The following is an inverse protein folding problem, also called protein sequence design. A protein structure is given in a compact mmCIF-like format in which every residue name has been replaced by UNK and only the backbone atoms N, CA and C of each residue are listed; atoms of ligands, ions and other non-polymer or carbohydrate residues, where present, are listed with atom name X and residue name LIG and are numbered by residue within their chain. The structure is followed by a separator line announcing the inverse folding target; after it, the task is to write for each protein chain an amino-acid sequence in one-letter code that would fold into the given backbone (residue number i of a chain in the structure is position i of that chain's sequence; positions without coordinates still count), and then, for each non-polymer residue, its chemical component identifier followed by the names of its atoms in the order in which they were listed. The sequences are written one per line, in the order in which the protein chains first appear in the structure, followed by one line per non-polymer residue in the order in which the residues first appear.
data_IF_361141236742
#
_entry.id   IF_361141236742
#
_cell.length_a   1.000
_cell.length_b   1.000
_cell.length_c   1.000
_cell.angle_alpha   90.00
_cell.angle_beta   90.00
_cell.angle_gamma   90.00
#
_symmetry.space_group_name_H-M   'P 1'
#
loop_
_entity.id
_entity.type
_entity.pdbx_description
1 polymer ?
#
# COMPACT_ATOMS: atom_id res chain seq x y z
N UNK A 1 27.11 35.75 -4.18
CA UNK A 1 26.12 34.39 -4.12
C UNK A 1 26.72 33.64 -3.54
N UNK A 2 26.13 34.36 -2.10
CA UNK A 2 25.69 32.63 -0.90
C UNK A 2 25.10 31.77 -1.59
N UNK A 3 25.65 30.66 -1.64
CA UNK A 3 25.34 29.67 -2.31
C UNK A 3 24.72 28.96 -0.72
N UNK A 4 23.45 28.94 -0.70
CA UNK A 4 22.32 28.33 0.56
C UNK A 4 22.91 26.75 0.19
N UNK A 5 23.78 26.13 1.12
CA UNK A 5 24.07 24.38 1.44
C UNK A 5 22.36 24.31 1.43
N UNK A 6 22.16 23.48 0.48
CA UNK A 6 20.57 22.61 1.13
C UNK A 6 21.24 22.27 2.72
N UNK A 7 20.52 22.14 3.25
CA UNK A 7 20.88 21.38 4.92
C UNK A 7 20.57 20.10 4.21
N UNK A 8 21.58 18.71 4.21
CA UNK A 8 21.33 17.77 3.53
C UNK A 8 20.55 17.15 4.97
N UNK A 9 19.67 16.02 4.55
CA UNK A 9 18.72 16.08 5.29
C UNK A 9 19.30 14.31 6.15
N UNK A 10 20.23 14.10 5.25
CA UNK A 10 21.77 13.14 6.06
C UNK A 10 21.71 13.89 7.31
N UNK A 11 21.78 12.62 8.29
CA UNK A 11 22.70 12.15 9.21
C UNK A 11 23.51 11.25 9.69
N UNK A 12 24.20 11.33 8.33
CA UNK A 12 25.99 10.60 8.31
C UNK A 12 25.35 8.88 7.71
N UNK A 13 24.35 8.49 7.45
CA UNK A 13 23.87 7.40 6.68
C UNK A 13 24.46 6.91 5.82
N UNK A 14 24.65 8.08 4.88
CA UNK A 14 25.56 7.65 3.31
C UNK A 14 26.78 7.25 3.42
N UNK A 15 27.86 7.76 4.51
CA UNK A 15 29.10 7.08 4.99
C UNK A 15 29.00 5.51 5.54
N UNK A 16 28.25 4.97 6.04
CA UNK A 16 27.99 3.66 6.73
C UNK A 16 27.13 2.95 5.32
N UNK A 17 26.69 3.46 4.42
CA UNK A 17 25.88 2.38 3.18
C UNK A 17 27.06 2.66 2.10
N UNK A 18 28.05 3.37 2.02
CA UNK A 18 29.62 3.05 0.98
C UNK A 18 30.36 2.02 1.91
N UNK A 19 30.10 1.82 3.78
CA UNK A 19 30.91 0.95 3.45
C UNK A 19 30.38 -0.56 3.55
N UNK A 20 29.30 -1.14 3.37
CA UNK A 20 28.59 -1.98 3.13
C UNK A 20 29.44 -2.64 2.01
N UNK A 21 29.12 -4.11 2.03
CA UNK A 21 29.14 -5.02 0.78
C UNK A 21 28.24 -5.15 -0.40
N UNK A 22 28.75 -4.95 -1.77
CA UNK A 22 27.76 -5.38 -2.70
C UNK A 22 26.29 -6.24 -2.21
N UNK A 23 26.77 -6.93 -2.15
CA UNK A 23 25.81 -8.01 -1.84
C UNK A 23 24.95 -8.11 -0.82
N UNK A 24 25.26 -7.16 0.49
CA UNK A 24 23.99 -6.75 1.46
C UNK A 24 23.21 -5.55 0.37
N UNK A 25 23.79 -4.55 -0.43
CA UNK A 25 22.62 -3.82 -0.82
C UNK A 25 21.88 -4.46 -2.10
N UNK A 26 22.40 -5.51 -2.80
CA UNK A 26 21.39 -6.25 -3.29
C UNK A 26 20.65 -7.52 -2.54
N UNK A 27 20.93 -8.02 -1.32
CA UNK A 27 19.92 -8.71 -0.64
C UNK A 27 18.73 -7.21 -0.09
N UNK A 28 18.95 -6.05 0.03
CA UNK A 28 18.33 -5.03 0.58
C UNK A 28 17.52 -4.53 -0.29
N UNK A 29 17.85 -4.77 -1.69
CA UNK A 29 17.28 -4.55 -2.53
C UNK A 29 16.22 -5.24 -2.98
N UNK A 30 16.35 -6.78 -2.64
CA UNK A 30 14.64 -7.91 -2.29
C UNK A 30 14.29 -7.50 -1.82
N UNK A 31 14.50 -6.97 -0.15
CA UNK A 31 13.82 -6.68 1.00
C UNK A 31 12.78 -5.59 0.72
N UNK A 32 13.08 -4.48 -0.16
CA UNK A 32 12.33 -3.40 -0.57
C UNK A 32 11.18 -4.16 -1.29
N UNK A 33 10.99 -5.01 -2.40
CA UNK A 33 10.14 -5.58 -3.15
C UNK A 33 8.88 -5.73 -1.87
N UNK A 34 8.97 -6.58 -1.00
CA UNK A 34 7.93 -6.66 0.14
C UNK A 34 7.04 -5.56 0.60
N UNK A 35 7.74 -4.22 0.12
CA UNK A 35 6.35 -2.87 0.23
C UNK A 35 6.60 -2.31 -1.41
N UNK A 36 6.80 -3.05 -2.32
CA UNK A 36 6.36 -2.12 -3.50
C UNK A 36 4.68 -2.39 -3.46
N UNK A 37 4.23 -1.36 -4.57
CA UNK A 37 3.02 -1.03 -4.04
C UNK A 37 1.85 -2.43 -5.18
N UNK A 38 2.36 -2.95 -6.00
CA UNK A 38 1.62 -3.84 -6.75
C UNK A 38 1.71 -5.40 -5.59
N UNK A 39 3.42 -5.51 -5.01
CA UNK A 39 3.25 -6.33 -3.76
C UNK A 39 2.62 -6.72 -2.55
N UNK A 40 1.89 -5.35 -2.43
CA UNK A 40 1.30 -5.39 -1.20
C UNK A 40 -0.18 -5.05 -1.83
N UNK A 41 -0.55 -4.77 -2.65
CA UNK A 41 -2.21 -4.82 -3.03
C UNK A 41 -2.71 -6.28 -3.90
N UNK A 42 -1.96 -6.83 -4.50
CA UNK A 42 -1.59 -8.03 -4.86
C UNK A 42 -2.14 -9.03 -3.59
N UNK A 43 -0.83 -8.92 -2.68
CA UNK A 43 -0.73 -9.86 -1.47
C UNK A 43 -2.12 -9.27 -0.72
N UNK A 44 -2.82 -8.23 -0.41
CA UNK A 44 -3.66 -7.82 0.25
C UNK A 44 -5.03 -8.73 -0.33
N UNK A 45 -5.15 -8.38 -1.79
CA UNK A 45 -6.27 -8.94 -2.10
C UNK A 45 -6.27 -10.55 -2.09
N UNK A 46 -5.26 -11.46 -2.50
CA UNK A 46 -4.99 -12.29 -1.93
C UNK A 46 -5.56 -12.99 -0.39
N UNK A 47 -4.76 -12.24 0.34
CA UNK A 47 -5.53 -12.51 1.87
C UNK A 47 -7.22 -12.14 1.53
N UNK A 48 -7.89 -10.76 1.00
CA UNK A 48 -9.02 -10.81 0.74
C UNK A 48 -10.00 -11.62 0.04
N UNK A 49 -9.14 -12.23 -0.78
CA UNK A 49 -10.08 -13.44 -1.26
C UNK A 49 -10.03 -14.87 -0.66
N UNK A 50 -8.90 -15.27 -0.55
CA UNK A 50 -8.64 -16.63 0.48
C UNK A 50 -8.59 -16.69 2.23
N UNK A 51 -9.01 -15.38 2.79
CA UNK A 51 -9.49 -15.82 3.91
C UNK A 51 -10.62 -16.41 4.88
N UNK A 52 -10.42 -16.98 5.42
CA UNK A 52 -11.62 -17.50 6.44
C UNK A 52 -11.74 -17.54 7.75
N UNK A 53 -12.67 -17.79 8.38
CA UNK A 53 -12.77 -17.51 9.96
C UNK A 53 -11.48 -18.29 10.31
N UNK A 54 -10.58 -18.68 9.66
CA UNK A 54 -9.34 -19.42 10.47
C UNK A 54 -8.44 -17.83 10.91
N UNK A 55 -8.87 -17.15 9.56
CA UNK A 55 -7.97 -15.79 10.28
C UNK A 55 -8.07 -14.73 10.76
N UNK A 56 -9.77 -14.11 10.46
CA UNK A 56 -10.09 -13.11 10.79
C UNK A 56 -11.67 -13.72 11.57
N UNK A 57 -11.89 -12.79 12.28
CA UNK A 57 -14.08 -13.23 12.56
C UNK A 57 -14.33 -12.86 11.45
N UNK A 58 -14.51 -11.72 11.00
CA UNK A 58 -15.46 -10.98 9.47
C UNK A 58 -14.29 -10.61 7.94
N UNK A 59 -13.50 -11.87 7.71
CA UNK A 59 -12.64 -11.50 6.87
C UNK A 59 -12.74 -10.88 5.59
N UNK A 60 -13.72 -10.61 4.75
CA UNK A 60 -14.33 -9.94 3.89
C UNK A 60 -14.18 -8.64 4.58
N UNK A 61 -14.12 -8.03 5.74
CA UNK A 61 -14.79 -6.72 6.03
C UNK A 61 -13.00 -6.42 6.44
N UNK A 62 -12.46 -7.54 7.15
CA UNK A 62 -11.17 -6.96 7.80
C UNK A 62 -10.19 -7.06 6.39
N UNK A 63 -10.35 -7.64 5.38
CA UNK A 63 -9.72 -7.51 4.16
C UNK A 63 -9.78 -6.19 3.60
N UNK A 64 -10.82 -6.11 3.25
CA UNK A 64 -11.41 -4.48 2.60
C UNK A 64 -10.68 -3.09 3.70
N UNK A 65 -10.93 -3.51 4.68
CA UNK A 65 -10.32 -2.46 5.83
C UNK A 65 -8.89 -2.14 5.45
N UNK A 66 -8.32 -3.39 5.12
CA UNK A 66 -6.62 -3.27 5.22
C UNK A 66 -6.51 -2.90 3.65
N UNK A 67 -7.10 -3.08 2.81
CA UNK A 67 -6.95 -2.66 1.42
C UNK A 67 -7.19 -1.22 1.70
N UNK A 68 -7.90 -0.74 2.37
CA UNK A 68 -8.71 0.71 2.39
C UNK A 68 -7.42 1.54 3.31
N UNK A 69 -7.12 1.04 4.44
CA UNK A 69 -5.90 1.78 5.07
C UNK A 69 -4.72 1.54 4.16
N UNK A 70 -4.18 1.18 3.27
CA UNK A 70 -2.80 1.12 2.82
C UNK A 70 -3.25 2.09 1.61
N UNK A 71 -4.35 1.92 1.05
CA UNK A 71 -5.04 3.34 0.14
C UNK A 71 -4.77 4.64 0.93
N UNK A 72 -5.04 4.66 2.10
CA UNK A 72 -5.09 5.92 3.01
C UNK A 72 -3.45 6.37 2.84
N UNK A 73 -2.76 5.44 2.90
CA UNK A 73 -1.40 5.54 3.23
C UNK A 73 -0.94 6.23 2.16
N UNK A 74 -0.85 5.40 1.36
CA UNK A 74 -0.39 6.28 -0.17
C UNK A 74 -1.08 7.25 -0.73
N UNK A 75 -2.09 7.54 -0.19
CA UNK A 75 -2.83 8.88 -0.59
C UNK A 75 -2.27 10.02 0.83
N UNK A 76 -1.79 9.91 1.56
CA UNK A 76 -0.62 10.53 2.46
C UNK A 76 0.56 10.54 1.83
N UNK A 77 1.13 9.54 1.69
CA UNK A 77 2.58 9.56 0.87
C UNK A 77 2.47 10.92 -0.62
N UNK A 78 1.65 10.50 -1.12
CA UNK A 78 1.08 11.39 -2.32
C UNK A 78 1.32 12.75 -1.79
N UNK A 79 0.37 13.12 -1.43
CA UNK A 79 -0.31 14.99 -0.62
C UNK A 79 1.24 15.19 0.15
N UNK A 80 2.01 14.51 1.06
CA UNK A 80 3.59 14.43 1.75
C UNK A 80 4.39 14.53 0.36
N UNK A 81 4.66 14.31 -0.39
CA UNK A 81 5.45 14.50 -1.60
C UNK A 81 5.42 15.75 -2.27
N UNK A 82 3.91 15.80 -2.17
CA UNK A 82 3.40 17.15 -3.19
C UNK A 82 3.63 18.19 -2.84
N UNK A 83 3.46 18.06 -1.53
CA UNK A 83 3.18 19.16 -0.19
C UNK A 83 4.93 19.15 -0.14
N UNK A 84 5.57 18.56 -0.34
CA UNK A 84 6.82 18.94 0.71
C UNK A 84 8.09 19.11 -0.39
N UNK A 85 8.00 18.44 -1.87
CA UNK A 85 8.43 18.65 -2.63
C UNK A 85 10.24 18.72 -2.56
N UNK A 86 10.88 17.45 -1.42
CA UNK A 86 12.19 17.80 -1.39
C UNK A 86 13.01 16.47 -2.09
N UNK A 87 14.21 16.90 -2.98
CA UNK A 87 14.74 15.26 -3.80
C UNK A 87 15.34 14.48 -2.49
N UNK A 88 15.43 13.37 -3.28
CA UNK A 88 15.97 12.07 -2.64
C UNK A 88 17.71 12.28 -3.16
N UNK A 89 18.21 11.20 -2.25
CA UNK A 89 19.86 11.35 -2.09
C UNK A 89 20.39 11.06 -3.21
N UNK A 90 21.35 11.92 -3.72
CA UNK A 90 22.11 11.59 -4.67
C UNK A 90 22.53 10.34 -5.82
N UNK A 91 22.38 9.29 -5.30
CA UNK A 91 22.36 8.22 -5.24
C UNK A 91 21.16 7.35 -5.75
N UNK A 92 20.10 8.24 -5.77
CA UNK A 92 19.11 7.66 -6.39
C UNK A 92 18.69 7.16 -7.89
N UNK A 93 19.31 8.58 -8.36
CA UNK A 93 19.31 9.37 -9.86
C UNK A 93 20.67 8.26 -10.41
N UNK A 94 20.44 7.89 -11.51
CA UNK A 94 21.18 6.92 -12.48
C UNK A 94 22.48 8.31 -12.94
N UNK A 95 23.59 6.96 -13.38
CA UNK A 95 23.93 5.62 -13.50
C UNK A 95 23.46 5.18 -12.31
N UNK A 96 23.08 3.69 -11.80
CA UNK A 96 22.81 2.41 -10.91
C UNK A 96 24.39 2.00 -10.97
N UNK A 97 24.80 1.59 -9.79
CA UNK A 97 26.15 1.08 -9.62
C UNK A 97 25.38 -0.53 -9.11
N UNK A 98 25.65 -0.97 -10.82
CA UNK A 98 25.60 -2.64 -10.69
C UNK A 98 26.64 -3.42 -10.36
N UNK A 99 26.67 -4.38 -9.21
CA UNK A 99 27.59 -5.24 -9.03
C UNK A 99 28.04 -6.16 -10.56
N UNK A 100 29.26 -6.40 -10.58
CA UNK A 100 29.83 -6.87 -11.95
C UNK A 100 29.85 -8.61 -11.61
N UNK A 101 29.31 -9.15 -10.18
CA UNK A 101 29.12 -10.72 -10.31
C UNK A 101 27.74 -10.51 -10.71
N UNK A 102 26.65 -9.85 -10.41
CA UNK A 102 25.30 -10.09 -10.46
C UNK A 102 24.27 -10.48 -11.96
N UNK A 103 24.15 -11.25 -12.15
CA UNK A 103 23.65 -11.92 -13.77
C UNK A 103 22.71 -10.79 -14.39
N UNK A 104 23.03 -11.14 -16.27
CA UNK A 104 22.33 -9.83 -16.56
C UNK A 104 20.66 -9.60 -16.66
N UNK A 105 20.30 -10.59 -15.82
CA UNK A 105 18.39 -10.67 -16.42
C UNK A 105 18.05 -10.26 -14.47
N UNK A 106 19.21 -10.13 -13.32
CA UNK A 106 19.22 -9.96 -12.33
C UNK A 106 19.85 -8.47 -11.96
N UNK A 107 20.41 -7.83 -13.00
CA UNK A 107 21.41 -6.27 -13.35
C UNK A 107 19.86 -5.48 -13.38
N UNK A 108 18.97 -5.89 -14.24
CA UNK A 108 17.82 -5.06 -14.82
C UNK A 108 16.62 -5.13 -13.71
N UNK A 109 16.93 -6.18 -12.82
CA UNK A 109 15.74 -6.01 -12.08
C UNK A 109 16.35 -5.27 -10.06
N UNK A 110 17.78 -5.22 -10.29
CA UNK A 110 18.09 -4.18 -9.07
C UNK A 110 18.15 -2.42 -9.67
N UNK A 111 18.12 -2.73 -10.78
CA UNK A 111 18.18 -1.10 -11.32
C UNK A 111 17.30 -0.36 -11.16
N UNK A 112 16.09 -1.15 -11.31
CA UNK A 112 14.62 -0.99 -11.13
C UNK A 112 14.39 -1.02 -9.76
N UNK A 113 15.33 -1.21 -8.56
CA UNK A 113 14.75 -1.14 -7.22
C UNK A 113 15.68 0.24 -6.85
N UNK A 114 17.15 -0.09 -7.17
CA UNK A 114 18.01 1.29 -7.04
C UNK A 114 17.65 2.21 -7.40
N UNK A 115 17.31 3.08 -8.46
CA UNK A 115 16.77 4.10 -9.27
C UNK A 115 15.27 4.40 -9.04
N UNK A 116 15.19 5.22 -8.80
CA UNK A 116 13.88 6.17 -8.39
C UNK A 116 13.72 7.57 -8.53
N UNK A 117 12.71 8.18 -9.41
CA UNK A 117 12.73 9.42 -9.73
C UNK A 117 11.52 9.99 -8.64
N UNK A 118 11.26 11.23 -8.77
CA UNK A 118 10.51 11.97 -7.73
C UNK A 118 11.08 12.58 -6.76
N UNK A 119 9.80 12.56 -5.81
CA UNK A 119 10.25 13.72 -4.61
C UNK A 119 10.73 12.33 -3.58
N UNK A 120 11.66 12.55 -2.44
CA UNK A 120 11.98 11.57 -1.27
C UNK A 120 10.79 11.70 0.39
N UNK A 121 10.25 12.61 0.35
CA UNK A 121 9.56 12.53 1.20
C UNK A 121 8.22 12.97 1.73
N UNK A 122 7.20 11.94 2.32
CA UNK A 122 7.52 10.82 3.37
C UNK A 122 8.37 9.62 2.64
N UNK A 123 8.80 8.74 2.80
CA UNK A 123 9.14 7.24 2.15
C UNK A 123 8.04 6.16 2.12
N UNK A 124 7.62 6.06 1.07
CA UNK A 124 6.73 5.55 0.30
C UNK A 124 6.60 3.90 0.26
N UNK A 125 7.63 3.37 0.30
CA UNK A 125 8.06 1.62 0.62
C UNK A 125 7.66 1.88 2.28
N UNK A 126 8.35 3.08 3.14
CA UNK A 126 8.28 2.78 4.88
C UNK A 126 6.81 2.77 5.30
N UNK A 127 5.92 3.98 4.61
CA UNK A 127 4.79 3.87 4.69
C UNK A 127 3.71 2.80 4.48
N UNK A 128 3.62 2.41 3.21
CA UNK A 128 3.04 1.10 3.08
C UNK A 128 3.36 0.28 3.76
N UNK A 129 4.96 -0.13 4.16
CA UNK A 129 4.77 -1.62 4.64
C UNK A 129 4.25 -1.33 6.30
N UNK A 130 4.47 -0.27 6.50
CA UNK A 130 3.91 -0.05 7.86
C UNK A 130 2.40 -0.10 8.14
N UNK A 131 2.12 0.16 6.88
CA UNK A 131 0.34 0.40 7.16
C UNK A 131 -0.23 -0.97 6.51
N UNK A 132 0.49 -1.92 5.90
CA UNK A 132 0.03 -3.04 4.77
C UNK A 132 0.02 -3.98 6.09
N UNK A 133 1.16 -4.40 6.73
CA UNK A 133 1.78 -5.33 7.71
C UNK A 133 1.42 -4.98 9.39
N UNK A 134 1.20 -3.92 9.00
CA UNK A 134 0.48 -3.26 10.89
C UNK A 134 -1.24 -3.66 10.62
N UNK A 135 -2.02 -3.09 9.28
CA UNK A 135 -2.88 -3.32 9.34
C UNK A 135 -3.38 -5.20 9.28
N UNK A 136 -2.37 -6.21 8.63
CA UNK A 136 -2.84 -7.68 8.61
C UNK A 136 -2.45 -7.96 10.09
N UNK A 137 -1.30 -7.16 11.16
CA UNK A 137 -1.21 -8.04 12.41
C UNK A 137 -2.19 -7.62 13.24
N UNK A 138 -3.35 -6.49 12.83
CA UNK A 138 -4.16 -5.90 13.70
C UNK A 138 -5.92 -6.61 13.17
N UNK A 139 -6.08 -7.08 12.27
CA UNK A 139 -7.42 -7.33 11.29
C UNK A 139 -7.21 -8.79 11.71
N UNK A 140 -6.00 -9.79 11.26
CA UNK A 140 -6.27 -11.29 11.01
C UNK A 140 -5.42 -11.67 12.48
N UNK A 141 -6.71 -11.73 13.18
CA UNK A 141 -6.38 -11.96 14.76
C UNK A 141 -6.43 -13.11 15.30
N UNK A 142 -6.86 -14.32 13.91
CA UNK A 142 -6.66 -15.43 15.20
C UNK A 142 -6.00 -16.18 14.61
N UNK A 143 -4.62 -15.70 14.14
CA UNK A 143 -3.61 -16.95 13.83
C UNK A 143 -2.73 -15.83 14.80
N UNK A 144 -1.63 -16.87 15.33
CA UNK A 144 -0.68 -16.20 16.32
C UNK A 144 -1.10 -15.42 17.48
N UNK A 145 -0.51 -15.09 18.55
CA UNK A 145 -0.99 -14.29 19.64
C UNK A 145 -1.16 -12.59 18.90
N UNK A 146 -1.28 -11.67 19.45
CA UNK A 146 -1.56 -10.46 18.80
C UNK A 146 0.77 -9.53 19.11
N UNK A 147 1.33 -10.18 20.16
CA UNK A 147 2.55 -10.14 20.03
C UNK A 147 2.77 -10.19 19.53
N UNK A 148 2.77 -11.46 18.84
CA UNK A 148 3.83 -11.92 17.69
C UNK A 148 3.59 -11.52 16.31
N UNK A 149 2.43 -11.50 16.31
CA UNK A 149 2.11 -10.59 14.75
C UNK A 149 2.74 -9.12 14.78
N UNK A 150 2.32 -8.68 15.65
CA UNK A 150 3.34 -7.19 15.99
C UNK A 150 4.00 -6.80 15.56
N UNK A 151 5.01 -7.80 15.84
CA UNK A 151 6.31 -8.34 16.27
C UNK A 151 6.90 -8.40 14.68
N UNK A 152 5.65 -9.45 14.28
CA UNK A 152 6.00 -9.80 12.83
C UNK A 152 6.31 -8.54 12.12
N UNK A 153 4.99 -7.97 11.96
CA UNK A 153 4.49 -7.27 10.70
C UNK A 153 5.55 -6.03 11.22
N UNK A 154 5.85 -5.48 12.39
CA UNK A 154 6.54 -4.66 12.62
C UNK A 154 8.11 -4.76 12.35
N UNK A 155 8.70 -5.76 12.60
CA UNK A 155 10.05 -6.37 11.77
C UNK A 155 10.31 -6.23 10.46
N UNK A 156 9.28 -7.00 9.43
CA UNK A 156 8.79 -6.24 8.54
C UNK A 156 9.15 -4.95 7.82
N UNK A 157 8.08 -4.14 8.29
CA UNK A 157 8.21 -2.86 8.23
C UNK A 157 9.40 -1.99 8.09
N UNK A 158 10.37 -2.52 9.57
CA UNK A 158 11.61 -1.90 9.76
C UNK A 158 12.62 -2.34 8.60
N UNK A 159 12.90 -3.67 8.48
CA UNK A 159 13.43 -4.25 7.49
C UNK A 159 13.58 -3.51 5.88
N UNK A 160 12.19 -3.06 5.80
CA UNK A 160 11.87 -2.27 4.30
C UNK A 160 11.92 -1.02 5.11
N UNK A 161 11.83 -0.21 5.78
CA UNK A 161 12.48 1.04 6.18
C UNK A 161 13.91 1.20 6.29
N UNK A 162 14.94 0.36 6.55
CA UNK A 162 16.14 0.27 6.59
C UNK A 162 16.92 -0.25 5.29
N UNK A 163 15.92 -1.17 4.41
CA UNK A 163 16.49 -0.94 3.10
C UNK A 163 16.35 -0.21 2.10
N UNK A 164 15.35 1.25 2.14
CA UNK A 164 15.21 2.15 1.57
C UNK A 164 16.77 2.73 2.09
N UNK A 165 17.22 3.56 3.24
CA UNK A 165 18.56 3.85 3.39
C UNK A 165 20.32 3.36 2.62
N UNK A 166 19.52 1.61 2.83
CA UNK A 166 20.79 1.20 2.04
C UNK A 166 20.83 1.20 1.04
N UNK A 167 19.81 0.75 -0.32
CA UNK A 167 19.63 1.28 -1.44
C UNK A 167 19.75 2.94 -1.91
N UNK A 168 19.79 3.58 -0.99
CA UNK A 168 20.76 4.57 -0.94
C UNK A 168 19.60 5.74 -1.95
N UNK A 169 18.33 5.55 -1.56
CA UNK A 169 16.99 6.20 -2.06
C UNK A 169 15.51 6.92 -1.40
N UNK A 170 16.37 6.99 0.08
CA UNK A 170 15.59 7.63 0.82
C UNK A 170 16.61 7.67 2.12
N UNK A 171 16.83 9.38 2.89
CA UNK A 171 17.97 9.57 4.08
C UNK A 171 16.72 8.49 4.98
N UNK A 172 17.28 8.60 6.11
CA UNK A 172 16.75 8.13 7.01
C UNK A 172 15.53 9.16 8.19
N UNK A 173 15.53 10.05 7.89
CA UNK A 173 14.19 11.16 7.94
C UNK A 173 13.16 10.94 7.46
N UNK A 174 13.24 9.98 6.13
CA UNK A 174 12.13 9.77 5.12
C UNK A 174 11.55 8.43 5.36
N UNK A 175 12.55 7.68 5.73
CA UNK A 175 11.58 6.35 6.27
C UNK A 175 10.75 6.25 7.60
N UNK A 176 11.15 7.11 8.82
CA UNK A 176 11.07 7.17 9.94
C UNK A 176 9.70 7.67 9.74
N UNK A 177 9.55 8.71 9.09
CA UNK A 177 8.39 9.97 8.75
C UNK A 177 7.26 8.55 8.44
N UNK A 178 7.62 7.89 7.00
CA UNK A 178 6.94 6.73 6.39
C UNK A 178 6.12 5.88 7.57
N UNK A 179 7.01 5.21 8.59
CA UNK A 179 6.88 4.57 9.52
C UNK A 179 5.85 4.89 10.30
N UNK A 180 6.26 6.78 11.07
CA UNK A 180 4.88 6.85 11.51
C UNK A 180 3.22 7.49 11.14
N UNK A 181 3.53 8.01 9.80
CA UNK A 181 2.54 8.37 8.93
C UNK A 181 1.89 6.75 8.74
N UNK A 182 2.45 5.67 8.39
CA UNK A 182 1.77 4.58 8.01
C UNK A 182 1.05 4.08 9.20
N UNK A 183 1.77 3.57 10.30
CA UNK A 183 1.34 2.98 11.72
C UNK A 183 0.33 4.57 11.93
N UNK A 184 -0.04 5.83 11.75
CA UNK A 184 -0.71 6.67 12.21
C UNK A 184 -2.26 6.22 11.39
N UNK A 185 -1.81 6.39 10.14
CA UNK A 185 -3.16 6.11 8.84
C UNK A 185 -3.78 4.71 9.43
N UNK A 186 -3.32 3.71 9.57
CA UNK A 186 -3.90 2.31 10.27
C UNK A 186 -4.92 2.74 11.32
N UNK A 187 -4.62 3.35 12.29
CA UNK A 187 -5.53 3.83 13.25
C UNK A 187 -6.28 4.63 13.05
N UNK A 188 -6.30 5.48 12.06
CA UNK A 188 -7.53 6.63 11.80
C UNK A 188 -8.36 5.61 11.07
N UNK A 189 -7.69 4.84 9.80
CA UNK A 189 -8.30 4.18 8.92
C UNK A 189 -9.35 2.67 10.02
N UNK A 190 -8.40 2.17 10.87
CA UNK A 190 -9.58 1.60 11.98
C UNK A 190 -10.81 2.23 12.75
N UNK A 191 -10.22 3.36 13.18
CA UNK A 191 -11.52 3.97 13.83
C UNK A 191 -12.04 3.97 12.97
N UNK A 192 -12.17 4.84 11.67
CA UNK A 192 -13.34 5.96 11.08
C UNK A 192 -14.06 4.50 10.38
N UNK A 193 -13.67 3.04 10.36
CA UNK A 193 -14.23 2.08 9.79
C UNK A 193 -14.77 0.88 11.32
N UNK A 194 -15.16 1.85 12.39
CA UNK A 194 -15.74 0.97 13.10
C UNK A 194 -14.74 0.19 14.66
N UNK A 195 -13.67 0.48 14.12
CA UNK A 195 -12.82 -0.90 15.14
C UNK A 195 -12.99 -0.75 16.39
N UNK A 196 -13.87 -1.25 17.62
CA UNK A 196 -13.80 -1.04 18.70
C UNK A 196 -12.32 -0.85 19.62
N UNK A 197 -11.66 -1.38 19.46
CA UNK A 197 -9.83 -1.16 20.41
C UNK A 197 -9.58 0.04 19.59
N UNK A 198 -9.73 0.64 18.79
CA UNK A 198 -9.21 2.23 18.55
C UNK A 198 -10.62 3.33 18.53
N UNK A 199 -11.65 2.81 19.02
CA UNK A 199 -12.84 3.89 19.37
C UNK A 199 -13.28 3.56 20.83
N UNK A 200 -12.50 3.60 21.41
CA UNK A 200 -12.68 3.12 23.28
C UNK A 200 -12.76 4.53 24.05
N UNK A 201 -13.11 5.70 23.58
CA UNK A 201 -13.41 7.09 24.26
C UNK A 201 -14.76 7.71 24.00
N UNK A 202 -15.80 7.20 23.29
CA UNK A 202 -16.41 8.01 22.99
C UNK A 202 -17.90 7.07 22.67
N UNK A 203 -18.72 8.33 24.02
CA UNK A 203 -20.23 6.63 24.08
C UNK A 203 -20.62 5.91 23.24
N UNK A 204 -20.71 4.72 23.33
CA UNK A 204 -21.03 3.87 22.18
C UNK A 204 -22.62 3.85 22.11
N UNK A 205 -23.39 3.99 20.93
CA UNK A 205 -24.63 4.34 20.48
C UNK A 205 -25.31 3.19 21.44
N UNK A 206 -26.55 3.01 22.30
CA UNK A 206 -27.41 2.54 23.03
C UNK A 206 -27.71 1.16 22.27
N UNK A 207 -26.96 0.73 21.91
CA UNK A 207 -27.33 -0.62 21.37
C UNK A 207 -26.79 -1.91 22.08
N UNK A 208 -26.87 -2.77 21.83
CA UNK A 208 -25.86 -4.09 22.38
C UNK A 208 -24.37 -4.05 21.58
N UNK A 209 -23.62 -4.35 22.31
CA UNK A 209 -21.79 -4.44 21.87
C UNK A 209 -21.55 -5.57 20.76
N UNK A 210 -21.73 -5.26 19.38
CA UNK A 210 -21.64 -6.67 18.23
C UNK A 210 -19.77 -6.70 18.79
N UNK A 211 -19.92 -8.19 19.39
CA UNK A 211 -18.50 -8.70 19.68
C UNK A 211 -18.08 -9.30 19.13
N UNK A 212 -18.02 -9.13 17.50
CA UNK A 212 -17.13 -10.30 16.80
C UNK A 212 -16.53 -9.11 15.75
N UNK A 213 -16.59 -7.79 15.49
CA UNK A 213 -16.01 -7.55 14.69
C UNK A 213 -16.92 -7.33 13.12
N UNK A 214 -18.24 -7.78 13.10
CA UNK A 214 -19.12 -7.58 12.09
C UNK A 214 -19.79 -6.14 11.77
N UNK A 215 -19.16 -5.13 12.54
CA UNK A 215 -19.38 -3.81 12.41
C UNK A 215 -18.50 -2.99 11.56
N UNK A 216 -17.57 -3.52 11.05
CA UNK A 216 -16.18 -3.29 10.28
C UNK A 216 -16.84 -2.59 8.79
N UNK A 217 -16.94 -1.71 8.30
CA UNK A 217 -17.12 -0.78 7.46
C UNK A 217 -16.03 0.34 6.66
N UNK A 218 -15.53 -0.16 5.48
CA UNK A 218 -14.39 0.06 5.08
C UNK A 218 -14.34 1.36 3.74
N UNK A 219 -15.79 1.87 3.34
CA UNK A 219 -16.40 2.73 3.22
C UNK A 219 -15.53 4.49 3.28
N UNK A 220 -15.68 4.30 4.41
CA UNK A 220 -15.25 5.77 5.05
C UNK A 220 -13.50 6.00 4.85
N UNK A 221 -12.65 4.95 4.99
CA UNK A 221 -11.85 4.71 4.50
C UNK A 221 -11.45 4.88 3.13
N UNK A 222 -12.12 4.47 2.44
CA UNK A 222 -11.79 4.36 0.95
C UNK A 222 -12.18 5.71 0.46
N UNK A 223 -13.01 6.46 0.94
CA UNK A 223 -13.42 7.88 1.19
C UNK A 223 -12.72 8.80 1.50
N UNK A 224 -12.15 8.57 2.40
CA UNK A 224 -10.68 9.33 2.94
C UNK A 224 -9.59 9.30 1.78
N UNK A 225 -9.34 8.54 1.84
CA UNK A 225 -8.68 7.71 0.42
C UNK A 225 -8.55 8.46 -0.75
N UNK A 226 -9.90 8.80 -1.38
CA UNK A 226 -9.88 9.51 -2.55
C UNK A 226 -10.12 11.26 -2.27
N UNK A 227 -10.36 11.64 -0.80
CA UNK A 227 -10.27 12.75 -0.53
C UNK A 227 -9.31 13.26 -0.32
N UNK A 228 -8.15 12.29 0.55
CA UNK A 228 -7.06 13.19 0.75
C UNK A 228 -5.79 13.07 -0.95
N UNK A 229 -6.63 12.04 -1.89
CA UNK A 229 -5.59 12.13 -2.56
C UNK A 229 -6.01 13.18 -3.53
N UNK A 230 -7.59 13.46 -3.96
CA UNK A 230 -7.63 14.82 -4.50
C UNK A 230 -7.00 16.02 -3.92
N UNK A 231 -7.00 15.86 -2.83
CA UNK A 231 -6.06 17.14 -1.96
C UNK A 231 -4.63 17.21 -2.75
N UNK A 232 -3.88 16.05 -2.93
CA UNK A 232 -2.60 15.82 -3.19
C UNK A 232 -2.50 16.24 -4.59
N UNK A 233 -3.30 15.84 -5.57
CA UNK A 233 -3.30 16.05 -7.17
C UNK A 233 -3.57 17.66 -7.45
N UNK A 234 -4.42 18.34 -5.83
CA UNK A 234 -4.48 20.02 -6.07
C UNK A 234 -3.41 20.56 -5.57
N UNK A 235 -1.98 20.09 -4.97
CA UNK A 235 -1.06 20.32 -4.27
C UNK A 235 -0.01 20.34 -5.27
N UNK A 236 -0.06 19.23 -5.87
CA UNK A 236 0.75 18.92 -7.32
C UNK A 236 0.56 19.36 -8.13
N UNK A 237 -0.75 20.23 -8.34
CA UNK A 237 -0.67 20.89 -9.83
C UNK A 237 -0.57 22.31 -9.32
N UNK A 238 -0.87 22.78 -8.66
CA UNK A 238 -0.91 24.00 -8.16
C UNK A 238 0.86 24.37 -8.25
N UNK A 239 2.22 23.04 -7.57
CA UNK A 239 3.34 23.25 -7.73
C UNK A 239 3.96 23.11 -9.30
N UNK A 240 3.46 22.28 -10.26
CA UNK A 240 3.50 22.10 -11.46
C UNK A 240 4.37 20.61 -11.70
N UNK A 241 4.15 20.41 -10.41
CA UNK A 241 4.37 18.31 -10.50
C UNK A 241 3.70 17.49 -10.94
N UNK A 242 3.61 17.27 -12.37
CA UNK A 242 3.19 16.69 -13.28
C UNK A 242 3.00 15.00 -12.85
N UNK A 243 3.80 14.55 -12.39
CA UNK A 243 4.01 12.88 -12.01
C UNK A 243 3.36 12.60 -10.78
N UNK A 244 3.37 13.86 -9.53
CA UNK A 244 2.69 13.50 -8.72
C UNK A 244 1.06 13.79 -8.89
N UNK A 245 0.83 14.57 -9.58
CA UNK A 245 -0.81 14.77 -10.47
C UNK A 245 -0.97 12.90 -11.04
N UNK A 246 -0.55 12.65 -11.27
CA UNK A 246 -0.77 11.09 -11.68
C UNK A 246 -0.64 9.74 -10.28
N UNK A 247 0.74 10.17 -9.94
CA UNK A 247 0.46 9.27 -8.57
C UNK A 247 -0.95 9.62 -7.74
N UNK A 248 -1.26 11.06 -7.62
CA UNK A 248 -2.78 11.44 -6.46
C UNK A 248 -3.79 10.74 -7.81
N UNK A 249 -4.32 10.78 -8.71
CA UNK A 249 -5.18 10.39 -9.85
C UNK A 249 -5.02 8.68 -9.23
N UNK A 250 -4.00 7.89 -9.12
CA UNK A 250 -4.11 6.67 -8.99
C UNK A 250 -4.77 6.28 -7.66
N UNK A 251 -4.32 6.91 -6.41
CA UNK A 251 -4.98 7.11 -5.40
C UNK A 251 -6.66 7.62 -4.98
N UNK A 252 -6.99 8.54 -6.27
CA UNK A 252 -8.29 8.91 -5.99
C UNK A 252 -9.30 7.89 -6.61
N UNK A 253 -8.77 6.86 -8.05
CA UNK A 253 -9.40 5.53 -8.44
C UNK A 253 -9.37 4.65 -7.81
N UNK A 254 -8.54 4.20 -6.66
CA UNK A 254 -8.37 3.42 -5.99
C UNK A 254 -9.10 3.79 -4.69
N UNK A 255 -9.21 4.95 -3.94
CA UNK A 255 -10.29 5.11 -3.23
C UNK A 255 -11.90 4.81 -3.71
N UNK A 256 -11.99 5.47 -5.00
CA UNK A 256 -13.39 5.62 -5.38
C UNK A 256 -13.61 3.89 -5.92
N UNK A 257 -12.94 3.49 -6.44
CA UNK A 257 -13.07 2.06 -7.23
C UNK A 257 -13.40 0.82 -5.53
N UNK A 258 -12.63 1.19 -4.72
CA UNK A 258 -12.87 0.09 -3.59
C UNK A 258 -13.94 0.48 -2.68
N UNK A 259 -14.47 1.92 -2.61
CA UNK A 259 -15.90 2.34 -1.78
C UNK A 259 -17.22 1.86 -3.15
N UNK A 260 -16.54 1.93 -4.40
CA UNK A 260 -17.84 1.47 -5.03
C UNK A 260 -17.93 -0.22 -5.07
N UNK A 261 -16.55 -0.84 -5.64
CA UNK A 261 -17.02 -2.34 -5.38
C UNK A 261 -17.06 -2.63 -4.15
N UNK A 262 -16.86 -1.84 -2.63
CA UNK A 262 -17.86 -2.53 -1.26
C UNK A 262 -19.26 -2.37 -1.40
N UNK A 263 -19.91 -1.64 -2.41
CA UNK A 263 -21.05 -1.66 -2.13
C UNK A 263 -22.21 -2.73 -2.55
N UNK A 264 -21.23 -3.50 -3.59
CA UNK A 264 -22.06 -5.19 -3.78
C UNK A 264 -21.89 -6.33 -3.25
N UNK A 265 -20.95 -6.03 -2.06
CA UNK A 265 -20.65 -7.22 -1.13
C UNK A 265 -20.96 -7.01 0.50
N UNK A 266 -21.97 -7.65 0.72
CA UNK A 266 -22.26 -8.20 2.27
C UNK A 266 -21.62 -7.76 3.36
N UNK A 267 -20.57 -8.44 3.15
CA UNK A 267 -18.99 -8.15 4.00
C UNK A 267 -19.24 -10.21 4.86
N UNK A 268 -19.89 -11.05 4.05
CA UNK A 268 -19.98 -12.60 5.17
C UNK A 268 -19.72 -13.36 4.05
N UNK A 269 -19.23 -12.96 3.23
CA UNK A 269 -19.23 -13.96 2.02
C UNK A 269 -18.21 -15.30 1.77
N UNK A 270 -18.08 -16.11 1.42
CA UNK A 270 -17.25 -17.35 1.92
C UNK A 270 -15.70 -16.89 1.16
N UNK A 271 -14.34 -17.73 1.56
CA UNK A 271 -13.16 -17.23 0.59
C UNK A 271 -13.60 -17.72 -1.01
N UNK A 272 -13.53 -17.17 -1.59
CA UNK A 272 -13.34 -17.21 -3.12
C UNK A 272 -12.64 -18.28 -4.27
N UNK A 273 -13.46 -18.92 -4.62
CA UNK A 273 -12.97 -20.36 -5.05
C UNK A 273 -12.16 -20.28 -6.26
N UNK A 274 -10.86 -21.02 -6.04
CA UNK A 274 -9.45 -21.01 -6.75
C UNK A 274 -9.97 -20.70 -8.14
N UNK A 275 -10.55 -21.02 -9.30
CA UNK A 275 -11.64 -21.12 -10.03
C UNK A 275 -11.85 -20.08 -10.33
N UNK A 276 -12.30 -18.96 -9.80
CA UNK A 276 -12.57 -17.94 -9.66
C UNK A 276 -11.22 -16.56 -10.19
N UNK A 277 -10.69 -16.87 -8.75
CA UNK A 277 -9.94 -15.76 -8.11
C UNK A 277 -8.62 -15.52 -9.16
N UNK A 278 -8.08 -17.30 -9.80
CA UNK A 278 -7.22 -17.10 -10.88
C UNK A 278 -7.33 -16.26 -11.86
N UNK A 279 -8.86 -16.54 -12.80
CA UNK A 279 -8.91 -15.83 -13.63
C UNK A 279 -8.90 -14.24 -13.23
N UNK A 280 -9.36 -13.88 -12.15
CA UNK A 280 -9.61 -12.61 -11.69
C UNK A 280 -8.28 -11.94 -11.49
N UNK A 281 -7.34 -12.28 -11.05
CA UNK A 281 -5.72 -12.19 -11.01
C UNK A 281 -5.83 -12.08 -12.30
N UNK A 282 -5.76 -12.81 -13.57
CA UNK A 282 -5.29 -12.56 -14.98
C UNK A 282 -5.95 -11.23 -15.57
N UNK A 283 -7.09 -10.88 -15.14
CA UNK A 283 -8.01 -9.68 -15.97
C UNK A 283 -7.25 -8.74 -15.06
N UNK A 284 -7.45 -8.63 -13.79
CA UNK A 284 -7.28 -7.17 -13.10
C UNK A 284 -5.55 -7.02 -13.04
N UNK A 285 -4.66 -8.10 -13.41
CA UNK A 285 -3.39 -7.85 -13.73
C UNK A 285 -3.28 -7.28 -14.97
N UNK A 286 -4.02 -7.73 -16.03
CA UNK A 286 -3.75 -7.09 -17.75
C UNK A 286 -4.42 -6.04 -17.39
N UNK A 287 -5.35 -5.31 -16.47
CA UNK A 287 -5.60 -4.16 -16.57
C UNK A 287 -4.82 -3.25 -16.01
N UNK A 288 -3.75 -3.57 -14.72
CA UNK A 288 -2.65 -3.26 -14.57
C UNK A 288 -2.07 -2.93 -15.13
N UNK A 289 -1.05 -3.96 -15.70
CA UNK A 289 0.00 -3.95 -16.92
C UNK A 289 -0.53 -3.06 -18.05
N UNK A 290 -1.96 -2.82 -18.52
CA UNK A 290 -2.18 -2.03 -19.82
C UNK A 290 -2.03 -0.60 -19.45
N UNK A 291 -3.15 -0.70 -17.98
CA UNK A 291 -2.71 1.30 -17.25
C UNK A 291 -1.13 1.32 -17.11
N UNK A 292 -0.61 0.71 -16.93
CA UNK A 292 1.35 1.26 -16.85
C UNK A 292 1.70 1.16 -18.10
N UNK A 293 1.06 0.59 -19.07
CA UNK A 293 1.87 0.45 -20.41
C UNK A 293 1.09 2.10 -21.43
N UNK A 294 -0.28 2.47 -20.58
CA UNK A 294 -0.67 3.37 -21.35
C UNK A 294 -0.76 4.73 -20.30
N UNK A 295 0.24 4.75 -19.45
CA UNK A 295 0.56 5.93 -18.51
C UNK A 295 0.43 7.52 -19.03
N UNK A 296 0.53 7.45 -20.26
CA UNK A 296 0.76 8.69 -21.08
C UNK A 296 -1.00 9.31 -20.58
N UNK A 297 -1.59 8.40 -21.05
CA UNK A 297 -3.27 9.13 -20.10
C UNK A 297 -3.66 9.42 -19.00
N UNK A 298 -3.76 10.22 -18.62
CA UNK A 298 -4.07 9.96 -17.41
C UNK A 298 -5.94 9.77 -17.29
N UNK A 299 -6.60 9.57 -17.92
CA UNK A 299 -8.23 9.41 -18.31
C UNK A 299 -8.45 7.70 -18.35
N UNK A 300 -7.16 7.06 -18.91
CA UNK A 300 -7.32 5.54 -19.31
C UNK A 300 -6.31 5.16 -17.78
N UNK A 301 -5.43 5.51 -17.57
CA UNK A 301 -4.92 5.18 -15.85
C UNK A 301 -6.18 4.99 -14.86
N UNK A 302 -6.70 6.27 -14.66
CA UNK A 302 -7.76 6.63 -13.69
C UNK A 302 -9.21 5.62 -13.91
N UNK A 303 -9.32 5.41 -14.92
CA UNK A 303 -10.52 4.10 -15.73
C UNK A 303 -10.00 2.91 -15.10
N UNK A 304 -8.94 2.41 -16.11
CA UNK A 304 -8.38 0.99 -15.99
C UNK A 304 -7.99 0.54 -14.28
N UNK A 305 -7.30 1.61 -13.52
CA UNK A 305 -7.34 1.53 -12.15
C UNK A 305 -8.40 1.37 -11.25
N UNK A 306 -10.02 2.34 -11.57
CA UNK A 306 -10.76 2.27 -10.74
C UNK A 306 -11.41 0.84 -10.98
N UNK A 307 -11.71 0.31 -12.44
CA UNK A 307 -12.35 -0.57 -12.93
C UNK A 307 -11.62 -1.91 -12.50
N UNK A 308 -10.35 -2.27 -12.05
CA UNK A 308 -9.81 -3.27 -11.70
C UNK A 308 -9.77 -3.20 -10.25
N UNK A 309 -9.71 -2.35 -9.84
CA UNK A 309 -10.20 -2.33 -7.96
C UNK A 309 -11.89 -2.40 -7.86
N UNK A 310 -12.56 -1.80 -8.26
CA UNK A 310 -13.98 -2.31 -8.00
C UNK A 310 -14.50 -4.17 -8.77
N UNK A 311 -13.81 -4.22 -9.76
CA UNK A 311 -13.31 -6.07 -9.82
C UNK A 311 -12.78 -6.43 -8.85
N UNK A 312 -11.37 -6.33 -8.04
CA UNK A 312 -11.12 -6.75 -7.04
C UNK A 312 -11.58 -6.62 -5.36
N UNK A 313 -12.30 -5.60 -5.57
CA UNK A 313 -13.13 -5.46 -4.35
C UNK A 313 -14.91 -6.38 -4.47
N UNK A 314 -15.01 -6.45 -5.35
CA UNK A 314 -17.20 -7.08 -5.76
C UNK A 314 -16.69 -8.31 -6.18
N UNK A 315 -15.36 -9.07 -6.43
CA UNK A 315 -15.03 -10.67 -6.30
C UNK A 315 -16.17 -11.37 -5.70
N UNK A 316 -15.91 -11.10 -4.19
CA UNK A 316 -16.37 -12.19 -3.01
C UNK A 316 -18.14 -12.40 -3.37
N UNK A 317 -18.96 -11.16 -3.89
CA UNK A 317 -20.22 -10.97 -4.38
C UNK A 317 -20.42 -12.00 -5.48
N UNK A 318 -19.72 -12.20 -6.86
CA UNK A 318 -20.46 -13.14 -7.97
C UNK A 318 -20.76 -14.56 -6.99
N UNK A 319 -22.38 -14.95 -7.14
CA UNK A 319 -22.70 -16.07 -7.54
C UNK A 319 -21.92 -17.11 -8.02
N UNK A 320 -21.56 -18.27 -6.96
CA UNK A 320 -21.26 -19.74 -7.46
C UNK A 320 -22.23 -20.17 -8.76
N UNK A 321 -22.13 -19.97 -9.98
CA UNK A 321 -23.01 -19.78 -10.67
C UNK A 321 -22.54 -21.84 -11.19
N UNK A 322 -22.36 -22.74 -10.49
CA UNK A 322 -21.97 -24.03 -10.88
C UNK A 322 -22.69 -25.18 -9.64
N UNK A 323 -24.02 -24.72 -8.96
CA UNK A 323 -24.83 -26.17 -8.34
C UNK A 323 -25.74 -25.62 -8.89
N UNK A 324 -26.39 -25.09 -9.62
CA UNK A 324 -28.44 -25.12 -10.18
C UNK A 324 -28.62 -26.38 -11.70
N UNK A 325 -27.42 -26.40 -12.47
CA UNK A 325 -28.06 -26.60 -13.29
C UNK A 325 -27.29 -28.14 -13.81
N UNK A 326 -27.06 -28.87 -12.61
CA UNK A 326 -26.84 -30.24 -12.29
C UNK A 326 -28.25 -31.07 -11.57
N UNK A 327 -29.12 -30.70 -11.39
CA UNK A 327 -30.38 -31.80 -11.02
C UNK A 327 -31.20 -31.13 -11.74
N UNK A 328 -31.60 -30.97 -12.22
CA UNK A 328 -32.75 -30.88 -13.35
C UNK A 328 -32.99 -31.85 -14.48
#
# INVERSE_FOLDING_TARGET
MTGIVSADRGVGETGVVDALPEFVVVVFAAVTHLADPWFLFAGLAVAYWFASDRFATAPRRSGAVAIAAVTCAYAAVALGKAWFAVPRPPGAMGPADVPTWLPGLLSAWYEAQVLSDGFGFPSGHATGAAAAYGALALLYDRVWTARRRLLAGGGVAVAVAASRVVIEVHYLVDVVAGLLVGGGVVCVALWISGDPRVRGFESAPAGPPDPDGAGLDPTPAFLLAAVVSVAAAGVAAAGGHTGEVVEAGIGIATGVGGAVGWRVVDGDEPAVPVRVAVPALAVTGALWVGAYALADSLVVTLVATTVAVVAVVALPALPDRSLSEGLG
#
